data_IF_953952160176
#
_entry.id   IF_953952160176
#
_cell.length_a   1.000
_cell.length_b   1.000
_cell.length_c   1.000
_cell.angle_alpha   90.00
_cell.angle_beta   90.00
_cell.angle_gamma   90.00
#
_symmetry.space_group_name_H-M   'P 1'
#
loop_
_entity.id
_entity.type
_entity.pdbx_description
1 polymer ?
#
# COMPACT_ATOMS: atom_id res chain seq x y z
N UNK A 1 -4.29 -12.61 10.84
CA UNK A 1 -3.59 -11.42 10.83
C UNK A 1 -3.90 -10.26 10.31
N UNK A 2 -4.11 -9.13 10.70
CA UNK A 2 -4.51 -7.96 10.11
C UNK A 2 -3.35 -6.79 10.20
N UNK A 3 -2.84 -5.95 8.86
CA UNK A 3 -1.55 -5.19 8.59
C UNK A 3 -2.43 -4.41 8.40
N UNK A 4 -1.74 -2.98 8.29
CA UNK A 4 -2.58 -1.43 7.83
C UNK A 4 -1.19 -1.03 6.79
N UNK A 5 -1.02 -0.72 5.33
CA UNK A 5 -0.13 -0.29 4.94
C UNK A 5 -0.59 1.22 4.53
N UNK A 6 0.01 2.11 4.69
CA UNK A 6 -0.71 3.25 4.47
C UNK A 6 -0.23 3.95 3.14
N UNK A 7 -1.33 4.72 2.32
CA UNK A 7 -1.31 5.57 1.06
C UNK A 7 -1.23 6.54 0.72
N UNK A 8 -1.55 7.05 1.88
CA UNK A 8 -1.99 8.34 1.98
C UNK A 8 -0.87 9.83 2.62
N UNK A 9 -0.91 10.50 2.49
CA UNK A 9 -0.29 11.85 2.91
C UNK A 9 -0.96 12.49 3.84
N UNK A 10 -0.27 13.72 4.51
CA UNK A 10 -0.92 14.40 5.76
C UNK A 10 -1.89 15.33 4.62
N UNK A 11 -1.45 15.69 3.91
CA UNK A 11 -2.06 16.95 3.16
C UNK A 11 -3.51 16.73 1.78
N UNK A 12 -3.64 14.74 2.25
CA UNK A 12 -4.50 14.91 0.35
C UNK A 12 -5.89 15.60 0.96
N UNK A 13 -6.53 16.13 2.28
CA UNK A 13 -7.48 16.85 2.67
C UNK A 13 -8.63 15.97 2.54
N UNK A 14 -8.13 14.66 3.10
CA UNK A 14 -8.86 13.67 3.61
C UNK A 14 -10.29 13.92 4.29
N UNK A 15 -11.51 13.37 3.93
CA UNK A 15 -12.94 14.44 4.31
C UNK A 15 -12.75 15.83 4.06
N UNK A 16 -12.10 16.48 3.10
CA UNK A 16 -12.13 18.17 2.71
C UNK A 16 -12.46 18.45 1.27
N UNK A 17 -12.65 19.76 1.07
CA UNK A 17 -12.63 19.91 -0.58
C UNK A 17 -11.56 19.93 -0.93
N UNK A 18 -11.27 19.09 -2.45
CA UNK A 18 -10.22 18.78 -3.17
C UNK A 18 -9.11 17.94 -2.26
N UNK A 19 -10.05 17.07 -2.16
CA UNK A 19 -9.63 15.35 -1.48
C UNK A 19 -8.42 15.02 -3.04
N UNK A 20 -7.12 14.70 -2.55
CA UNK A 20 -6.76 14.29 -3.83
C UNK A 20 -5.26 13.36 -3.22
N UNK A 21 -4.80 13.02 -4.71
CA UNK A 21 -3.39 11.93 -4.50
C UNK A 21 -2.54 12.14 -4.88
N UNK A 22 -1.35 11.84 -4.50
CA UNK A 22 -0.26 12.23 -5.68
C UNK A 22 0.00 11.14 -6.21
N UNK A 23 0.18 11.33 -7.85
CA UNK A 23 0.10 9.97 -8.74
C UNK A 23 1.56 9.46 -8.61
N UNK A 24 2.51 10.05 -8.27
CA UNK A 24 4.02 9.17 -7.94
C UNK A 24 3.88 8.57 -6.58
N UNK A 25 2.92 9.25 -5.47
CA UNK A 25 2.56 8.19 -4.27
C UNK A 25 1.85 6.88 -4.68
N UNK A 26 0.10 7.21 -5.80
CA UNK A 26 0.03 5.89 -6.49
C UNK A 26 0.74 5.05 -6.85
N UNK A 27 1.96 5.69 -7.87
CA UNK A 27 2.55 4.68 -8.32
C UNK A 27 3.92 3.80 -7.27
N UNK A 28 4.00 4.23 -6.24
CA UNK A 28 5.26 3.17 -5.39
C UNK A 28 4.12 2.40 -4.70
N UNK A 29 3.07 3.11 -4.42
CA UNK A 29 1.82 1.76 -3.73
C UNK A 29 1.49 0.72 -4.00
N UNK A 30 1.50 0.74 -5.84
CA UNK A 30 1.39 0.00 -7.13
C UNK A 30 2.56 -1.12 -7.02
N UNK A 31 3.58 -0.53 -6.83
CA UNK A 31 4.53 -1.19 -7.12
C UNK A 31 5.02 -2.21 -5.61
N UNK A 32 4.76 -1.43 -4.43
CA UNK A 32 4.75 -1.94 -2.75
C UNK A 32 4.04 -3.07 -2.75
N UNK A 33 2.85 -2.70 -3.21
CA UNK A 33 1.57 -3.83 -3.13
C UNK A 33 1.56 -4.64 -3.90
N UNK A 34 2.12 -5.11 -5.33
CA UNK A 34 2.26 -6.19 -6.23
C UNK A 34 3.50 -6.92 -5.15
N UNK A 35 4.88 -6.40 -4.92
CA UNK A 35 5.67 -6.75 -4.38
C UNK A 35 5.11 -7.92 -3.47
N UNK A 36 4.26 -6.95 -2.50
CA UNK A 36 3.81 -7.54 -1.30
C UNK A 36 2.88 -8.93 -1.49
N UNK A 37 1.95 -8.88 -3.02
CA UNK A 37 1.52 -10.09 -3.06
C UNK A 37 1.54 -10.85 -3.82
N UNK A 38 2.65 -10.97 -4.58
CA UNK A 38 3.66 -11.58 -5.23
C UNK A 38 4.74 -12.43 -4.42
N UNK A 39 5.34 -11.97 -3.03
CA UNK A 39 6.34 -12.85 -2.52
C UNK A 39 5.24 -13.62 -1.31
N UNK A 40 3.96 -13.20 -1.15
CA UNK A 40 3.09 -14.04 -0.44
C UNK A 40 2.87 -15.46 -1.27
N UNK A 41 2.75 -14.93 -2.88
CA UNK A 41 2.32 -16.08 -3.74
C UNK A 41 3.61 -17.35 -3.94
N UNK A 42 4.87 -16.77 -3.75
CA UNK A 42 5.99 -17.24 -4.65
C UNK A 42 6.29 -18.35 -3.77
N UNK A 43 5.60 -18.91 -2.51
CA UNK A 43 6.03 -19.96 -1.50
C UNK A 43 7.30 -19.66 -0.43
N UNK A 44 8.12 -18.41 -0.57
CA UNK A 44 8.93 -18.26 0.23
C UNK A 44 8.55 -17.62 1.52
N UNK A 45 7.41 -17.16 1.77
CA UNK A 45 6.52 -16.81 3.13
C UNK A 45 6.89 -17.97 3.87
N UNK A 46 7.04 -17.75 5.47
CA UNK A 46 7.81 -18.67 6.21
C UNK A 46 6.47 -19.34 6.48
N UNK A 47 6.63 -20.61 7.07
CA UNK A 47 5.96 -21.38 7.63
C UNK A 47 5.42 -21.00 8.85
N UNK A 48 4.14 -21.26 9.32
CA UNK A 48 3.55 -21.06 10.76
C UNK A 48 4.55 -22.06 11.63
N UNK A 49 4.90 -21.02 12.81
CA UNK A 49 5.71 -22.01 13.75
C UNK A 49 4.88 -22.68 14.57
#
# INVERSE_FOLDING_TARGET
>A
PAIWVPHSYAACSQHAPDEHILASLSRDALELMTGLYWDLGDGGTPGRA
#
